data_IF_018366872651
#
_entry.id   IF_018366872651
#
_cell.length_a   1.000
_cell.length_b   1.000
_cell.length_c   1.000
_cell.angle_alpha   90.00
_cell.angle_beta   90.00
_cell.angle_gamma   90.00
#
_symmetry.space_group_name_H-M   'P 1'
#
loop_
_entity.id
_entity.type
_entity.pdbx_description
1 polymer ?
#
# COMPACT_ATOMS: atom_id res chain seq x y z
N UNK A 1 -5.71 -29.86 23.50
CA UNK A 1 -7.35 -30.17 22.53
C UNK A 1 -8.00 -28.76 22.26
N UNK A 2 -7.76 -28.48 21.18
CA UNK A 2 -8.19 -27.54 20.25
C UNK A 2 -10.01 -27.39 20.32
N UNK A 3 -10.38 -26.83 21.18
CA UNK A 3 -11.86 -26.95 21.02
C UNK A 3 -13.23 -26.82 19.54
N UNK A 4 -13.86 -27.97 19.09
CA UNK A 4 -14.20 -28.32 18.08
C UNK A 4 -14.70 -26.79 17.62
N UNK A 5 -15.22 -26.00 18.33
CA UNK A 5 -15.61 -24.93 17.98
C UNK A 5 -14.91 -23.37 17.82
N UNK A 6 -13.74 -23.79 18.17
CA UNK A 6 -12.67 -22.59 17.56
C UNK A 6 -12.51 -22.78 16.06
N UNK A 7 -12.49 -24.43 15.53
CA UNK A 7 -12.24 -24.90 14.55
C UNK A 7 -13.66 -24.51 13.09
N UNK A 8 -14.49 -24.73 14.39
CA UNK A 8 -15.76 -24.77 13.48
C UNK A 8 -16.02 -22.90 13.25
N UNK A 9 -15.48 -21.97 14.17
CA UNK A 9 -15.28 -21.09 14.08
C UNK A 9 -14.84 -20.17 12.98
N UNK A 10 -13.27 -20.92 12.67
CA UNK A 10 -12.55 -20.72 11.67
C UNK A 10 -13.19 -21.29 10.00
N UNK A 11 -13.36 -22.11 9.87
CA UNK A 11 -14.09 -22.62 8.57
C UNK A 11 -15.51 -21.69 8.50
N UNK A 12 -16.45 -21.45 9.30
CA UNK A 12 -17.94 -20.25 9.18
C UNK A 12 -16.79 -18.73 8.63
N UNK A 13 -16.00 -18.11 8.83
CA UNK A 13 -15.60 -17.46 8.33
C UNK A 13 -14.78 -17.30 6.95
N UNK A 14 -13.87 -18.23 7.28
CA UNK A 14 -13.59 -18.24 5.85
C UNK A 14 -14.29 -18.85 4.71
N UNK A 15 -15.28 -20.08 4.90
CA UNK A 15 -16.51 -19.93 3.93
C UNK A 15 -17.35 -18.60 3.77
N UNK A 16 -17.80 -17.89 4.60
CA UNK A 16 -18.12 -16.50 4.43
C UNK A 16 -17.65 -15.62 3.93
N UNK A 17 -16.28 -15.50 3.90
CA UNK A 17 -15.04 -14.26 2.96
C UNK A 17 -15.10 -15.03 1.73
N UNK A 18 -14.61 -16.15 1.57
CA UNK A 18 -15.17 -17.15 0.18
C UNK A 18 -16.69 -16.81 -0.73
N UNK A 19 -17.39 -16.61 -0.14
CA UNK A 19 -18.38 -16.25 -0.27
C UNK A 19 -18.19 -15.09 -1.02
N UNK A 20 -18.25 -13.98 -0.14
CA UNK A 20 -18.01 -12.53 -0.03
C UNK A 20 -16.84 -12.26 -1.07
N UNK A 21 -15.83 -13.01 -1.49
CA UNK A 21 -15.12 -13.23 -2.81
C UNK A 21 -15.57 -13.23 -3.94
N UNK A 22 -16.57 -14.11 -4.17
CA UNK A 22 -16.91 -14.91 -5.08
C UNK A 22 -18.22 -13.87 -5.24
N UNK A 23 -18.45 -13.32 -4.78
CA UNK A 23 -19.69 -12.42 -4.86
C UNK A 23 -19.69 -11.09 -5.38
N UNK A 24 -17.66 -10.77 -5.09
CA UNK A 24 -17.30 -9.36 -5.57
C UNK A 24 -17.15 -10.09 -7.23
N UNK A 25 -16.72 -10.84 -7.23
CA UNK A 25 -16.03 -11.65 -8.75
C UNK A 25 -16.86 -11.38 -9.37
N UNK A 26 -18.56 -11.90 -8.68
CA UNK A 26 -19.31 -11.89 -9.74
C UNK A 26 -19.93 -10.46 -10.39
N UNK A 27 -20.39 -9.60 -9.25
CA UNK A 27 -20.57 -8.37 -9.09
C UNK A 27 -19.60 -7.69 -10.72
N UNK A 28 -18.62 -7.80 -10.39
CA UNK A 28 -17.31 -7.39 -11.00
C UNK A 28 -17.40 -7.81 -12.58
N UNK A 29 -17.90 -9.25 -12.67
CA UNK A 29 -17.92 -9.65 -13.97
C UNK A 29 -18.91 -9.04 -14.71
N UNK A 30 -20.27 -9.20 -13.87
CA UNK A 30 -21.66 -8.90 -14.25
C UNK A 30 -21.25 -7.43 -14.93
N UNK A 31 -20.68 -6.16 -13.94
CA UNK A 31 -20.50 -4.87 -14.50
C UNK A 31 -19.54 -5.06 -15.90
N UNK A 32 -18.44 -5.71 -15.79
CA UNK A 32 -17.84 -5.40 -17.12
C UNK A 32 -18.83 -6.34 -18.21
N UNK A 33 -19.76 -7.24 -18.23
CA UNK A 33 -20.33 -7.95 -19.06
C UNK A 33 -21.81 -6.33 -19.61
N UNK A 34 -22.14 -5.49 -18.20
CA UNK A 34 -22.85 -4.65 -18.56
C UNK A 34 -21.84 -3.47 -19.12
N UNK A 35 -20.77 -3.31 -18.99
CA UNK A 35 -20.53 -1.93 -19.84
C UNK A 35 -19.78 -2.67 -21.60
N UNK A 36 -19.80 -4.35 -21.77
CA UNK A 36 -20.07 -4.43 -22.59
C UNK A 36 -21.30 -4.47 -23.72
N UNK A 37 -22.11 -4.91 -22.82
CA UNK A 37 -23.46 -5.09 -23.88
C UNK A 37 -24.22 -3.31 -23.60
N UNK A 38 -24.06 -1.92 -22.89
CA UNK A 38 -23.80 -0.98 -23.18
C UNK A 38 -23.77 -0.79 -24.11
N UNK A 39 -22.76 -1.03 -25.18
CA UNK A 39 -22.40 -0.48 -26.30
C UNK A 39 -22.59 -1.25 -27.00
N UNK A 40 -23.42 -2.05 -27.25
CA UNK A 40 -24.23 -3.20 -28.50
C UNK A 40 -25.82 -2.74 -28.16
N UNK A 41 -26.75 -2.10 -27.39
CA UNK A 41 -27.40 -2.01 -27.05
C UNK A 41 -29.00 -2.95 -26.77
N UNK A 42 -28.55 -3.85 -26.32
CA UNK A 42 -29.05 -5.23 -25.57
C UNK A 42 -28.63 -4.86 -24.16
N UNK A 43 -30.50 -5.06 -23.64
CA UNK A 43 -30.58 -5.64 -21.77
C UNK A 43 -30.14 -6.90 -21.48
N UNK A 44 -29.22 -6.76 -20.43
CA UNK A 44 -29.18 -7.78 -19.94
C UNK A 44 -29.01 -7.57 -18.60
N UNK A 45 -29.47 -8.40 -17.77
CA UNK A 45 -29.58 -8.55 -16.54
C UNK A 45 -29.16 -8.07 -15.02
N UNK A 46 -30.14 -7.23 -14.54
CA UNK A 46 -30.08 -6.63 -13.54
C UNK A 46 -29.97 -7.57 -12.27
N UNK A 47 -30.13 -8.80 -12.36
CA UNK A 47 -30.64 -9.66 -11.48
C UNK A 47 -29.65 -10.52 -11.15
N UNK A 48 -28.52 -10.88 -12.16
CA UNK A 48 -26.74 -11.36 -11.23
C UNK A 48 -26.63 -10.67 -10.60
N UNK A 49 -26.54 -9.28 -10.54
CA UNK A 49 -25.58 -8.16 -9.47
C UNK A 49 -26.56 -7.74 -8.03
N UNK A 50 -28.28 -7.92 -8.67
CA UNK A 50 -28.63 -7.41 -7.31
C UNK A 50 -28.64 -8.42 -6.23
N UNK A 51 -28.76 -10.12 -7.00
CA UNK A 51 -28.52 -11.13 -5.62
C UNK A 51 -27.06 -11.22 -5.43
N UNK A 52 -26.37 -11.03 -6.19
CA UNK A 52 -24.66 -11.19 -5.40
C UNK A 52 -24.11 -9.58 -4.22
N UNK A 53 -25.05 -9.05 -4.88
CA UNK A 53 -24.86 -7.88 -3.85
C UNK A 53 -25.63 -8.34 -2.44
N UNK A 54 -26.68 -8.91 -2.66
CA UNK A 54 -27.12 -8.77 -0.91
C UNK A 54 -26.16 -10.32 -0.45
N UNK A 55 -25.85 -11.23 -1.18
CA UNK A 55 -25.14 -12.17 -1.03
C UNK A 55 -23.37 -11.55 -0.53
N UNK A 56 -23.04 -10.70 -1.34
CA UNK A 56 -21.76 -9.55 -0.40
C UNK A 56 -21.97 -9.18 0.77
N UNK A 57 -23.29 -8.45 0.75
CA UNK A 57 -23.59 -7.94 2.06
C UNK A 57 -23.70 -8.91 2.85
N UNK A 58 -24.76 -10.03 3.21
CA UNK A 58 -24.47 -10.73 3.94
C UNK A 58 -23.64 -11.62 4.83
N UNK A 59 -22.59 -12.07 3.19
CA UNK A 59 -21.95 -13.00 3.65
C UNK A 59 -20.56 -12.06 4.70
N UNK A 60 -20.28 -10.97 4.29
CA UNK A 60 -19.74 -9.88 4.95
C UNK A 60 -20.06 -9.18 6.77
N UNK A 61 -21.87 -9.12 6.24
CA UNK A 61 -21.91 -8.92 8.09
C UNK A 61 -21.88 -10.07 8.78
N UNK A 62 -21.93 -11.32 8.01
CA UNK A 62 -21.86 -12.53 8.82
C UNK A 62 -20.30 -12.60 9.35
N UNK A 63 -19.43 -12.75 8.10
CA UNK A 63 -17.92 -12.51 8.64
C UNK A 63 -17.90 -11.75 9.90
N UNK A 64 -18.01 -10.30 9.64
CA UNK A 64 -17.45 -9.71 10.68
C UNK A 64 -18.37 -10.40 11.81
N UNK A 65 -19.64 -10.27 12.08
CA UNK A 65 -20.26 -11.25 13.48
C UNK A 65 -19.51 -12.29 13.92
N UNK A 66 -19.33 -13.24 13.57
CA UNK A 66 -18.56 -14.19 13.70
C UNK A 66 -16.94 -13.95 13.62
N UNK A 67 -16.36 -13.04 13.34
CA UNK A 67 -15.42 -12.37 13.50
C UNK A 67 -15.30 -11.98 15.26
N UNK A 68 -16.30 -10.74 15.76
CA UNK A 68 -16.44 -10.62 16.71
C UNK A 68 -16.10 -11.82 17.75
N UNK A 69 -16.91 -12.81 17.65
CA UNK A 69 -16.89 -14.35 18.41
C UNK A 69 -15.75 -14.89 18.71
N UNK A 70 -14.80 -14.25 17.63
CA UNK A 70 -13.63 -15.34 18.01
C UNK A 70 -12.41 -14.28 18.86
N UNK A 71 -11.32 -14.93 19.71
CA UNK A 71 -10.66 -14.30 20.46
C UNK A 71 -9.03 -13.97 19.76
N UNK A 72 -9.41 -14.78 18.52
CA UNK A 72 -7.65 -14.20 17.56
C UNK A 72 -8.29 -14.45 16.28
N UNK A 73 -8.34 -13.54 15.87
CA UNK A 73 -8.49 -12.59 14.12
C UNK A 73 -7.40 -12.96 13.03
N UNK A 74 -7.38 -14.00 12.36
CA UNK A 74 -6.15 -13.81 10.99
C UNK A 74 -6.28 -12.49 10.24
N UNK A 75 -4.94 -12.11 9.99
CA UNK A 75 -4.59 -10.35 9.47
C UNK A 75 -5.46 -10.76 8.00
N UNK A 76 -5.22 -12.09 7.34
CA UNK A 76 -5.30 -12.39 5.81
C UNK A 76 -6.78 -11.98 5.84
N UNK A 77 -7.65 -12.27 6.74
CA UNK A 77 -8.99 -12.15 6.84
C UNK A 77 -9.64 -11.17 7.46
N UNK A 78 -8.46 -9.92 8.00
CA UNK A 78 -9.12 -8.82 8.32
C UNK A 78 -8.46 -7.52 6.66
N UNK A 79 -7.57 -8.13 5.61
CA UNK A 79 -7.21 -7.86 5.04
C UNK A 79 -7.88 -7.56 3.47
N UNK A 80 -8.51 -9.00 3.48
CA UNK A 80 -9.86 -9.38 2.48
C UNK A 80 -11.25 -8.71 3.39
N UNK A 81 -11.34 -8.39 4.48
CA UNK A 81 -12.61 -7.87 5.18
C UNK A 81 -12.11 -6.39 4.83
N UNK A 82 -11.01 -5.54 4.72
CA UNK A 82 -10.48 -4.20 4.31
C UNK A 82 -10.99 -4.04 2.94
N UNK A 83 -10.85 -4.78 2.06
CA UNK A 83 -10.90 -5.08 0.78
C UNK A 83 -12.11 -4.68 0.08
N UNK A 84 -12.69 -5.72 1.19
CA UNK A 84 -14.62 -6.00 1.23
C UNK A 84 -15.55 -4.74 1.83
N UNK A 85 -14.44 -4.09 2.63
CA UNK A 85 -15.54 -2.69 3.61
C UNK A 85 -15.01 -1.56 3.10
N UNK A 86 -14.07 -1.48 1.73
CA UNK A 86 -13.23 -0.54 0.76
C UNK A 86 -14.72 -0.72 -0.38
N UNK A 87 -14.83 -1.96 -1.03
CA UNK A 87 -15.75 -2.38 -1.63
C UNK A 87 -17.38 -2.04 -1.29
N UNK A 88 -17.63 -2.59 -0.23
CA UNK A 88 -18.70 -2.71 -0.06
C UNK A 88 -19.89 -1.24 0.37
N UNK A 89 -18.89 0.02 0.35
CA UNK A 89 -19.65 1.31 0.59
C UNK A 89 -19.85 1.54 -0.72
N UNK A 90 -18.86 1.41 -1.87
CA UNK A 90 -19.05 1.85 -3.30
C UNK A 90 -19.74 0.70 -4.00
N UNK A 91 -20.37 -0.18 -3.54
CA UNK A 91 -21.45 -1.36 -3.79
C UNK A 91 -22.99 -0.72 -3.05
N UNK A 92 -23.07 -0.56 -1.96
CA UNK A 92 -24.01 0.10 -1.16
C UNK A 92 -24.50 1.65 -1.98
N UNK A 93 -23.47 2.24 -2.13
CA UNK A 93 -23.69 4.18 -2.74
C UNK A 93 -24.03 3.95 -4.08
N UNK A 94 -23.87 2.68 -5.34
CA UNK A 94 -24.21 2.34 -6.23
C UNK A 94 -25.74 1.52 -6.32
N UNK A 95 -26.14 1.60 -5.07
CA UNK A 95 -27.60 0.70 -4.47
C UNK A 95 -28.24 2.31 -3.91
N UNK A 96 -27.77 3.38 -4.03
CA UNK A 96 -28.13 4.96 -3.38
C UNK A 96 -29.73 4.82 -4.25
N UNK A 97 -30.55 5.33 -3.89
CA UNK A 97 -31.58 5.67 -4.50
C UNK A 97 -31.54 6.45 -6.09
N UNK A 98 -33.36 5.47 -6.91
CA UNK A 98 -32.84 5.04 -8.44
C UNK A 98 -32.76 6.40 -8.71
N UNK A 99 -32.41 7.39 -8.59
CA UNK A 99 -32.48 8.53 -9.66
C UNK A 99 -30.97 9.44 -9.31
N UNK A 100 -29.73 8.72 -8.71
CA UNK A 100 -29.07 9.67 -8.49
C UNK A 100 -27.56 8.78 -8.84
N UNK A 101 -26.92 9.33 -9.95
CA UNK A 101 -25.80 8.52 -10.76
C UNK A 101 -24.72 9.57 -10.54
N UNK A 102 -24.30 8.18 -9.27
CA UNK A 102 -23.00 8.42 -8.31
C UNK A 102 -22.05 7.31 -9.74
N UNK A 103 -21.65 8.48 -10.40
CA UNK A 103 -20.10 7.91 -10.84
C UNK A 103 -19.10 6.77 -10.67
N UNK A 104 -19.60 5.82 -9.82
CA UNK A 104 -18.42 4.91 -8.78
C UNK A 104 -18.08 3.81 -9.64
N UNK A 105 -16.61 4.24 -10.35
CA UNK A 105 -16.13 3.40 -10.97
C UNK A 105 -14.69 2.71 -9.85
N UNK A 106 -14.97 1.54 -9.41
CA UNK A 106 -14.43 1.05 -8.28
C UNK A 106 -12.49 0.74 -9.11
N UNK A 107 -12.53 0.98 -10.25
CA UNK A 107 -11.06 0.67 -10.39
C UNK A 107 -10.39 2.60 -10.49
N UNK A 108 -11.38 3.20 -9.71
CA UNK A 108 -10.70 4.36 -9.38
C UNK A 108 -10.49 4.82 -8.31
N UNK A 109 -10.32 3.37 -7.55
CA UNK A 109 -10.14 3.73 -6.15
C UNK A 109 -8.64 2.42 -5.61
N UNK A 110 -8.34 2.01 -6.04
CA UNK A 110 -7.56 0.91 -6.03
C UNK A 110 -6.10 1.46 -5.00
N UNK A 111 -5.86 2.87 -5.97
CA UNK A 111 -4.57 3.45 -5.38
C UNK A 111 -4.62 4.15 -4.02
N UNK A 112 -5.54 4.35 -3.66
CA UNK A 112 -6.17 5.09 -2.47
C UNK A 112 -6.02 3.71 -1.02
N UNK A 113 -7.45 2.88 -1.76
CA UNK A 113 -7.31 1.14 -1.31
C UNK A 113 -5.78 0.72 -0.99
N UNK A 114 -4.96 0.86 -1.96
CA UNK A 114 -3.06 0.73 -1.99
C UNK A 114 -2.13 1.46 -0.89
N UNK A 115 -2.49 2.16 -0.91
CA UNK A 115 -2.08 3.50 0.58
C UNK A 115 -2.01 2.91 1.37
N UNK A 116 -3.34 3.03 2.05
CA UNK A 116 -4.41 2.60 3.14
C UNK A 116 -3.86 1.51 3.57
N UNK A 117 -3.34 0.25 2.49
CA UNK A 117 -2.77 -0.86 3.01
C UNK A 117 -1.03 -0.88 3.96
N UNK A 118 -0.78 0.09 2.81
CA UNK A 118 0.60 0.13 3.08
C UNK A 118 0.85 0.85 4.72
N UNK A 119 0.02 1.83 4.70
CA UNK A 119 0.05 2.07 6.35
C UNK A 119 -0.53 1.44 6.87
N UNK A 120 -1.48 0.59 7.39
CA UNK A 120 -1.94 0.11 8.06
C UNK A 120 -0.48 -1.37 8.03
N UNK A 121 0.01 -2.08 7.10
CA UNK A 121 0.49 -3.25 7.30
C UNK A 121 1.92 -2.33 7.54
N UNK A 122 2.61 -1.46 7.29
CA UNK A 122 3.91 -1.27 7.32
C UNK A 122 3.92 0.61 8.46
N UNK A 123 3.52 1.41 8.14
CA UNK A 123 4.30 2.83 8.34
C UNK A 123 3.53 2.99 9.84
N UNK A 124 2.12 2.35 10.60
CA UNK A 124 1.40 3.04 11.47
C UNK A 124 2.60 2.10 12.24
N UNK A 125 3.58 0.87 12.00
CA UNK A 125 4.17 0.36 13.09
C UNK A 125 5.04 1.25 13.62
N UNK A 126 5.57 2.00 13.01
CA UNK A 126 6.81 3.08 12.76
C UNK A 126 6.27 4.05 13.35
N UNK A 127 6.53 3.49 15.00
CA UNK A 127 6.21 4.43 16.29
C UNK A 127 7.32 4.03 17.80
N UNK A 128 7.18 4.35 18.83
CA UNK A 128 7.65 4.17 19.64
C UNK A 128 9.52 3.92 19.22
N UNK A 129 9.88 2.76 19.98
CA UNK A 129 11.74 2.14 19.52
C UNK A 129 11.27 1.82 18.08
N UNK A 130 10.81 1.25 16.77
CA UNK A 130 10.44 1.20 15.68
C UNK A 130 10.31 2.48 14.86
N UNK A 131 10.40 3.54 15.82
CA UNK A 131 10.19 5.10 14.43
C UNK A 131 11.20 5.11 13.52
N UNK A 132 11.26 5.26 12.48
CA UNK A 132 12.20 6.27 11.69
C UNK A 132 13.22 6.89 12.33
N UNK A 133 13.03 7.89 12.86
CA UNK A 133 14.18 8.68 13.44
C UNK A 133 15.19 7.67 14.53
N UNK A 134 14.31 7.23 15.58
CA UNK A 134 15.11 6.33 16.50
C UNK A 134 15.82 5.33 16.03
N UNK A 135 15.31 4.69 14.75
CA UNK A 135 16.33 4.08 14.38
C UNK A 135 17.09 4.35 13.49
N UNK A 136 17.25 5.60 12.97
CA UNK A 136 18.52 6.71 12.08
C UNK A 136 19.51 6.56 13.23
N UNK A 137 18.88 7.24 14.33
CA UNK A 137 20.02 7.17 15.36
C UNK A 137 20.88 6.29 15.78
N UNK A 138 19.94 5.31 16.16
CA UNK A 138 20.63 3.68 16.91
C UNK A 138 21.46 2.93 15.67
N UNK A 139 21.15 3.58 14.50
CA UNK A 139 22.06 3.16 13.31
C UNK A 139 23.38 4.17 13.29
N UNK A 140 22.78 5.27 13.58
CA UNK A 140 24.64 6.41 13.51
C UNK A 140 25.35 5.90 15.21
N UNK A 141 24.40 5.59 16.25
CA UNK A 141 25.64 5.32 17.26
C UNK A 141 26.31 3.53 17.15
N UNK A 142 25.65 3.26 16.69
CA UNK A 142 26.05 1.97 16.80
C UNK A 142 27.25 1.46 15.18
N UNK A 143 26.91 2.42 14.57
CA UNK A 143 28.12 2.19 13.40
C UNK A 143 28.87 3.23 13.14
N UNK A 144 29.02 4.36 14.03
CA UNK A 144 29.58 5.34 13.98
C UNK A 144 31.28 5.06 14.01
N UNK A 145 32.12 4.01 14.36
CA UNK A 145 32.95 4.21 14.41
C UNK A 145 33.72 3.59 13.09
N UNK A 146 32.55 2.69 12.14
CA UNK A 146 32.78 2.04 10.94
C UNK A 146 32.86 3.26 10.03
N UNK A 147 31.80 3.60 10.07
CA UNK A 147 31.28 4.95 9.23
C UNK A 147 31.99 6.05 9.26
N UNK A 148 32.79 6.44 10.31
CA UNK A 148 33.37 7.50 10.51
C UNK A 148 32.89 9.26 9.77
N UNK A 149 33.55 9.44 8.69
CA UNK A 149 33.53 10.62 8.45
C UNK A 149 31.58 10.59 7.87
N UNK A 150 31.81 9.80 6.94
CA UNK A 150 30.44 9.14 6.46
C UNK A 150 29.43 9.04 7.66
N UNK A 151 29.13 8.75 8.86
CA UNK A 151 28.29 9.15 10.11
C UNK A 151 28.08 10.75 10.32
N UNK A 152 28.79 11.26 9.99
CA UNK A 152 28.69 13.24 10.39
C UNK A 152 27.66 13.28 9.28
N UNK A 153 27.89 13.24 8.19
CA UNK A 153 27.16 13.14 6.90
C UNK A 153 25.77 12.76 6.32
N UNK A 154 25.54 11.65 8.03
CA UNK A 154 24.15 11.01 7.80
C UNK A 154 23.05 11.85 8.09
N UNK A 155 22.10 12.24 7.32
CA UNK A 155 20.92 12.59 7.88
C UNK A 155 20.04 11.88 8.09
N UNK A 156 19.54 12.24 9.88
CA UNK A 156 18.98 10.94 10.78
C UNK A 156 17.63 11.53 11.04
N UNK A 157 17.13 12.40 10.31
CA UNK A 157 16.02 13.26 10.77
C UNK A 157 14.40 12.82 10.22
N UNK A 158 15.00 11.86 8.55
CA UNK A 158 13.79 11.05 8.69
C UNK A 158 14.52 10.45 7.14
N UNK A 159 13.69 9.29 7.11
CA UNK A 159 13.49 8.45 5.64
C UNK A 159 12.79 8.95 4.52
N UNK A 160 13.15 9.01 3.42
CA UNK A 160 12.83 9.19 1.83
C UNK A 160 12.58 7.79 1.17
N UNK A 161 10.99 7.89 1.32
CA UNK A 161 10.39 6.64 0.69
C UNK A 161 10.20 7.36 -0.88
N UNK A 162 10.89 6.61 -1.78
CA UNK A 162 11.12 7.02 -2.89
C UNK A 162 10.01 6.45 -4.09
N UNK A 163 8.92 7.33 -5.23
CA UNK A 163 8.07 7.08 -5.59
C UNK A 163 8.04 6.80 -7.29
N UNK A 164 8.45 5.81 -7.83
CA UNK A 164 8.46 5.96 -9.44
C UNK A 164 7.28 6.32 -9.95
N UNK A 165 6.95 7.59 -10.66
CA UNK A 165 5.85 8.13 -11.35
C UNK A 165 5.00 6.92 -12.41
N UNK A 166 5.62 5.80 -12.89
CA UNK A 166 5.86 4.93 -13.80
C UNK A 166 5.25 3.92 -12.31
N UNK A 167 5.75 3.80 -11.47
CA UNK A 167 5.65 2.80 -10.09
C UNK A 167 6.05 1.46 -10.24
N UNK A 168 7.12 1.49 -10.98
CA UNK A 168 8.36 0.12 -11.54
C UNK A 168 9.52 0.87 -10.35
N UNK A 169 10.37 -0.13 -9.99
CA UNK A 169 11.94 0.06 -9.57
C UNK A 169 12.56 -0.46 -10.18
N UNK A 170 14.27 -0.09 -10.19
CA UNK A 170 15.07 -0.63 -10.72
C UNK A 170 15.32 -2.12 -10.13
N UNK A 171 15.60 -2.99 -10.22
CA UNK A 171 16.53 -3.76 -10.08
C UNK A 171 17.53 -4.02 -8.53
N UNK A 172 17.73 -2.89 -8.76
CA UNK A 172 19.29 -2.18 -7.69
C UNK A 172 18.90 -0.74 -7.45
N UNK A 173 18.74 -0.38 -6.00
CA UNK A 173 18.34 1.26 -5.63
C UNK A 173 19.54 2.38 -5.74
N UNK A 174 20.95 1.96 -6.32
CA UNK A 174 21.73 2.00 -7.15
C UNK A 174 21.52 2.85 -8.19
N UNK A 175 20.27 2.01 -8.97
CA UNK A 175 20.29 2.66 -10.60
C UNK A 175 18.71 3.60 -10.69
N UNK A 176 18.00 3.99 -9.36
CA UNK A 176 17.33 4.62 -9.25
C UNK A 176 17.07 5.73 -10.01
N UNK A 177 18.00 6.50 -10.30
CA UNK A 177 18.54 7.39 -11.24
C UNK A 177 19.56 8.43 -10.67
N UNK A 178 20.03 9.81 -11.49
CA UNK A 178 20.82 10.12 -11.56
C UNK A 178 21.05 11.44 -10.30
N UNK A 179 22.29 11.33 -9.15
CA UNK A 179 22.24 11.76 -8.16
C UNK A 179 22.17 10.90 -6.54
N UNK A 180 21.49 9.44 -7.10
CA UNK A 180 22.06 8.58 -5.88
C UNK A 180 22.83 8.09 -6.06
N UNK A 181 23.83 8.27 -5.73
CA UNK A 181 25.30 7.39 -5.49
C UNK A 181 25.37 5.75 -4.64
N UNK A 182 26.41 6.07 -4.05
CA UNK A 182 27.07 4.49 -3.62
C UNK A 182 26.38 4.20 -1.99
N UNK A 183 25.56 3.15 -2.32
CA UNK A 183 25.30 2.25 -0.93
C UNK A 183 26.41 2.39 -0.11
N UNK A 184 26.07 2.19 1.37
CA UNK A 184 26.94 2.31 2.26
C UNK A 184 26.43 0.29 2.60
N UNK A 185 27.61 -0.12 3.32
CA UNK A 185 28.42 -1.51 3.33
C UNK A 185 27.41 -2.05 4.65
N UNK A 186 26.53 -0.89 5.58
CA UNK A 186 25.94 -1.37 6.59
C UNK A 186 24.46 -0.80 6.17
N UNK A 187 23.40 -1.47 6.83
CA UNK A 187 21.97 -1.12 6.89
C UNK A 187 21.27 -0.84 8.10
N UNK A 188 20.63 0.23 7.89
CA UNK A 188 19.36 0.09 9.43
C UNK A 188 18.92 -1.21 9.23
N UNK A 189 18.98 -1.43 10.87
CA UNK A 189 18.81 -3.09 11.18
C UNK A 189 16.98 -3.00 10.92
N UNK A 190 17.00 -4.35 10.47
CA UNK A 190 15.25 -4.90 10.21
C UNK A 190 14.43 -4.87 11.42
N UNK A 191 13.24 -4.91 11.81
CA UNK A 191 13.06 -5.25 13.06
C UNK A 191 11.59 -5.72 12.86
N UNK A 192 11.31 -6.70 14.60
CA UNK A 192 9.86 -7.22 14.45
C UNK A 192 9.36 -7.01 15.23
N UNK A 193 7.81 -7.73 14.73
CA UNK A 193 6.73 -6.84 15.65
C UNK A 193 6.02 -7.91 15.67
N UNK A 194 5.05 -8.13 16.44
CA UNK A 194 3.96 -8.54 16.39
C UNK A 194 2.84 -8.01 16.32
N UNK A 195 2.42 -8.22 14.63
CA UNK A 195 0.68 -7.85 14.40
C UNK A 195 -0.13 -8.82 14.64
N UNK A 196 -1.00 -9.18 15.66
CA UNK A 196 -2.54 -9.87 15.82
C UNK A 196 -1.62 -11.06 16.46
N UNK A 197 -1.66 -12.17 16.13
CA UNK A 197 -0.49 -13.49 16.18
C UNK A 197 0.54 -13.59 15.58
N UNK A 198 0.91 -12.99 14.45
CA UNK A 198 1.92 -13.01 13.64
C UNK A 198 3.03 -12.23 13.95
N UNK A 199 4.09 -12.59 14.44
CA UNK A 199 5.67 -12.29 14.12
C UNK A 199 6.00 -11.93 13.08
N UNK A 200 5.98 -10.58 12.36
CA UNK A 200 6.57 -10.21 11.40
C UNK A 200 8.00 -9.61 11.26
N UNK A 201 8.48 -9.77 10.21
CA UNK A 201 10.26 -9.24 10.50
C UNK A 201 9.81 -7.83 8.98
N UNK A 202 10.59 -6.83 9.31
CA UNK A 202 10.41 -5.64 8.35
C UNK A 202 11.67 -5.68 7.79
N UNK A 203 12.02 -5.66 6.59
CA UNK A 203 13.23 -5.18 5.86
C UNK A 203 14.32 -4.35 6.62
N UNK A 204 15.28 -4.01 7.04
CA UNK A 204 16.51 -3.09 6.94
C UNK A 204 16.24 -2.26 5.73
N UNK A 205 16.35 -0.88 5.98
CA UNK A 205 17.07 0.23 4.93
C UNK A 205 17.92 0.37 5.27
N UNK A 206 18.73 0.70 3.43
CA UNK A 206 20.23 1.13 3.03
C UNK A 206 19.83 2.60 2.92
N UNK A 207 21.27 2.67 3.06
CA UNK A 207 21.81 4.24 3.21
C UNK A 207 22.45 4.23 1.80
N UNK A 208 22.55 5.83 1.57
CA UNK A 208 23.04 5.94 -0.13
C UNK A 208 23.36 7.56 0.31
N UNK A 209 24.58 7.37 -0.60
CA UNK A 209 24.96 9.07 -0.89
C UNK A 209 24.00 9.87 -1.49
N UNK A 210 23.85 10.69 -1.82
CA UNK A 210 22.88 11.34 -2.21
C UNK A 210 23.65 12.41 -2.55
N UNK A 211 23.79 13.46 -3.69
CA UNK A 211 24.64 14.58 -4.30
C UNK A 211 24.05 15.02 -5.20
N UNK A 212 24.21 16.46 -5.21
CA UNK A 212 23.09 17.90 -6.19
C UNK A 212 23.75 17.70 -7.11
N UNK A 213 22.82 17.80 -8.58
CA UNK A 213 23.22 18.23 -9.68
C UNK A 213 24.35 19.20 -9.88
N UNK A 214 24.51 19.96 -9.18
CA UNK A 214 25.80 21.27 -8.94
C UNK A 214 26.70 20.52 -8.30
N UNK A 215 26.37 19.56 -7.49
CA UNK A 215 27.40 18.67 -6.42
C UNK A 215 27.81 19.59 -5.32
N UNK A 216 27.48 20.74 -4.74
CA UNK A 216 27.50 21.34 -3.78
C UNK A 216 27.04 20.65 -2.74
N UNK A 217 25.84 19.57 -2.82
CA UNK A 217 25.95 19.47 -1.51
C UNK A 217 25.35 17.77 -1.70
N UNK A 218 25.87 16.82 -0.09
CA UNK A 218 26.31 15.64 -0.27
C UNK A 218 25.81 14.98 0.83
N UNK A 219 24.85 14.09 0.96
CA UNK A 219 24.58 13.52 2.49
C UNK A 219 24.02 12.30 2.25
N UNK A 220 23.97 11.44 3.39
CA UNK A 220 23.76 9.63 3.46
C UNK A 220 22.13 9.82 3.79
N UNK A 221 21.42 9.36 3.22
CA UNK A 221 20.13 9.28 3.17
C UNK A 221 20.06 7.90 3.05
N UNK A 222 18.92 7.21 4.54
CA UNK A 222 18.17 6.36 4.35
C UNK A 222 17.09 6.52 3.19
N UNK A 223 17.17 5.45 2.39
CA UNK A 223 16.26 5.29 0.87
C UNK A 223 15.11 3.87 1.69
N UNK A 224 13.44 4.11 1.14
CA UNK A 224 12.97 2.63 1.40
C UNK A 224 11.94 2.77 -0.28
N UNK A 225 11.34 1.57 -0.04
CA UNK A 225 10.30 1.76 -1.31
C UNK A 225 9.54 1.53 -0.70
N UNK A 226 8.04 1.96 -1.41
CA UNK A 226 6.71 2.08 -1.16
C UNK A 226 6.63 0.72 -1.88
N UNK A 227 6.69 -0.50 -1.15
CA UNK A 227 5.99 -1.74 -1.68
C UNK A 227 4.60 -1.98 -2.31
N UNK A 228 3.57 -1.51 -2.08
CA UNK A 228 2.70 -1.29 -2.53
C UNK A 228 2.49 -1.06 -3.89
N UNK A 229 3.59 -0.36 -4.56
CA UNK A 229 3.72 -0.16 -5.72
C UNK A 229 4.04 -1.41 -6.70
N UNK A 230 4.94 -1.87 -5.94
CA UNK A 230 5.15 -3.46 -6.67
C UNK A 230 3.67 -4.38 -6.68
N UNK A 231 2.91 -4.45 -6.00
CA UNK A 231 1.52 -5.21 -6.00
C UNK A 231 0.71 -4.14 -7.00
N UNK A 232 0.44 -2.91 -7.61
CA UNK A 232 -0.35 -2.17 -8.88
C UNK A 232 0.81 -2.67 -9.97
N UNK A 233 1.49 -2.65 -9.89
CA UNK A 233 2.48 -3.34 -11.22
C UNK A 233 2.27 -4.86 -11.75
N UNK A 234 2.39 -5.65 -10.52
CA UNK A 234 1.74 -6.97 -10.53
C UNK A 234 0.49 -6.90 -10.92
N UNK A 235 -0.89 -6.26 -10.92
CA UNK A 235 -1.95 -6.18 -11.02
C UNK A 235 -2.13 -5.86 -12.76
N UNK A 236 -1.53 -4.83 -13.35
CA UNK A 236 -1.25 -4.28 -14.50
C UNK A 236 -0.60 -5.74 -15.50
N UNK A 237 0.43 -6.07 -14.75
CA UNK A 237 0.85 -7.12 -15.61
C UNK A 237 -0.04 -8.61 -15.54
N UNK A 238 -1.21 -8.85 -14.61
CA UNK A 238 -2.17 -9.54 -14.85
C UNK A 238 -3.27 -9.60 -15.19
N UNK A 239 -3.67 -8.27 -14.82
CA UNK A 239 -5.24 -7.56 -15.40
C UNK A 239 -5.13 -6.92 -16.93
N UNK A 240 -4.22 -7.03 -17.58
CA UNK A 240 -4.00 -6.62 -19.17
C UNK A 240 -5.31 -7.42 -19.48
N UNK A 241 -5.49 -8.70 -19.14
CA UNK A 241 -6.89 -9.28 -19.66
C UNK A 241 -8.24 -9.16 -19.23
N UNK A 242 -8.14 -7.78 -17.93
CA UNK A 242 -9.08 -8.27 -17.19
C UNK A 242 -9.47 -6.65 -17.47
N UNK A 243 -8.70 -5.82 -17.94
CA UNK A 243 -9.60 -4.29 -18.15
C UNK A 243 -8.58 -3.09 -17.60
N UNK A 244 -7.43 -3.09 -17.12
CA UNK A 244 -6.70 -2.20 -16.18
C UNK A 244 -6.11 -1.60 -17.36
N UNK A 245 -6.04 -1.11 -18.37
CA UNK A 245 -4.98 -0.15 -19.33
C UNK A 245 -4.13 0.63 -18.38
N UNK A 246 -3.08 0.90 -19.12
CA UNK A 246 -1.75 1.75 -18.82
C UNK A 246 -2.09 2.80 -18.06
N UNK A 247 -3.24 3.81 -19.18
CA UNK A 247 -3.42 5.27 -18.02
C UNK A 247 -4.39 5.31 -17.15
N UNK A 248 -5.22 4.31 -16.93
CA UNK A 248 -5.77 4.15 -15.54
C UNK A 248 -4.36 3.40 -14.53
N UNK A 249 -3.65 2.40 -14.91
CA UNK A 249 -2.83 2.28 -14.11
C UNK A 249 -2.08 3.26 -13.81
N UNK A 250 -1.68 4.18 -14.22
CA UNK A 250 -0.63 5.39 -14.16
C UNK A 250 -1.39 6.44 -13.11
N UNK A 251 -2.79 6.85 -13.16
CA UNK A 251 -3.96 7.44 -12.46
C UNK A 251 -3.61 6.56 -11.42
N UNK A 252 -3.86 5.95 -10.95
CA UNK A 252 -4.15 4.37 -9.73
C UNK A 252 -2.86 5.09 -9.03
N UNK A 253 -1.30 5.01 -9.69
CA UNK A 253 -0.06 5.32 -9.08
C UNK A 253 -0.17 6.56 -8.87
N UNK A 254 -0.42 7.34 -9.58
CA UNK A 254 -0.08 9.22 -8.76
C UNK A 254 -1.44 9.03 -7.56
N UNK A 255 -2.41 8.88 -7.83
CA UNK A 255 -3.46 8.79 -6.66
C UNK A 255 -3.02 8.03 -5.34
N UNK A 256 -2.37 6.58 -5.32
CA UNK A 256 -2.00 6.20 -4.69
C UNK A 256 -0.36 6.84 -3.74
N UNK A 257 0.19 7.58 -4.44
CA UNK A 257 1.16 8.56 -3.83
C UNK A 257 0.70 9.94 -3.13
N UNK A 258 -0.42 10.53 -3.82
CA UNK A 258 -1.07 11.46 -3.15
C UNK A 258 -1.60 11.18 -1.63
N UNK A 259 -2.53 9.90 -2.01
CA UNK A 259 -2.98 9.54 -0.98
C UNK A 259 -2.01 9.39 0.46
N UNK A 260 -1.22 8.71 0.29
CA UNK A 260 0.13 8.56 1.36
C UNK A 260 0.92 9.47 1.54
N UNK A 261 1.08 10.89 0.65
CA UNK A 261 1.54 11.66 1.05
C UNK A 261 0.13 12.50 2.24
N UNK A 262 -0.98 12.28 2.27
CA UNK A 262 -1.95 13.10 2.89
C UNK A 262 -1.78 12.19 4.38
N UNK A 263 -1.75 10.79 4.16
CA UNK A 263 -1.49 9.98 5.44
C UNK A 263 -0.37 10.15 6.02
N UNK A 264 1.16 10.34 5.79
CA UNK A 264 2.40 10.86 6.08
C UNK A 264 1.89 12.28 6.97
N UNK A 265 1.47 13.37 6.06
CA UNK A 265 1.09 14.37 6.50
C UNK A 265 0.10 14.56 7.68
N UNK A 266 -0.78 13.99 8.06
CA UNK A 266 -1.98 13.65 8.99
C UNK A 266 -1.14 13.03 10.13
N UNK A 267 -0.65 11.98 10.26
CA UNK A 267 -0.20 11.35 11.05
C UNK A 267 1.23 11.82 12.02
N UNK A 268 1.10 12.11 13.53
CA UNK A 268 1.75 12.75 13.71
C UNK A 268 3.28 12.34 13.97
N UNK A 269 3.23 11.12 14.14
CA UNK A 269 4.08 9.51 14.36
C UNK A 269 5.23 9.03 13.03
N UNK A 270 4.33 9.81 11.78
CA UNK A 270 5.22 9.63 10.58
C UNK A 270 5.48 11.02 10.15
N UNK A 271 4.81 12.12 10.52
CA UNK A 271 4.70 13.83 9.83
C UNK A 271 6.56 13.54 10.66
N UNK A 272 7.29 14.66 9.71
CA UNK A 272 8.57 15.10 10.22
C UNK A 272 9.83 14.02 9.80
N UNK A 273 9.02 12.45 9.76
CA UNK A 273 10.20 11.62 10.02
C UNK A 273 10.01 10.45 8.80
N UNK A 274 8.96 10.64 7.59
CA UNK A 274 9.16 10.27 6.69
C UNK A 274 9.28 11.20 5.29
N UNK A 275 9.59 11.54 4.27
CA UNK A 275 9.52 12.04 3.00
C UNK A 275 8.77 11.42 2.15
N UNK A 276 7.66 11.59 1.52
CA UNK A 276 7.70 10.01 -0.02
C UNK A 276 7.85 11.38 -1.01
N UNK A 277 8.96 11.20 -2.06
CA UNK A 277 9.73 11.61 -3.40
C UNK A 277 9.04 11.02 -4.40
N UNK A 278 8.55 11.70 -4.89
CA UNK A 278 8.24 11.19 -6.66
C UNK A 278 9.10 12.09 -7.56
N UNK A 279 9.54 10.72 -8.14
CA UNK A 279 10.28 11.37 -9.20
C UNK A 279 9.99 10.55 -10.50
N UNK A 280 10.69 11.33 -11.75
CA UNK A 280 10.60 10.54 -13.15
C UNK A 280 11.94 9.93 -13.62
N UNK A 281 11.81 8.61 -14.47
CA UNK A 281 13.13 8.63 -14.70
C UNK A 281 13.90 9.12 -14.81
N UNK A 282 13.71 10.33 -15.97
CA UNK A 282 14.43 11.15 -16.81
C UNK A 282 15.12 12.27 -15.64
N UNK A 283 14.28 12.33 -14.74
CA UNK A 283 15.14 13.33 -13.53
C UNK A 283 16.42 13.40 -12.86
N UNK A 284 16.97 14.26 -12.59
CA UNK A 284 17.92 14.18 -10.96
C UNK A 284 17.89 14.09 -9.89
N UNK A 285 17.18 12.70 -9.83
CA UNK A 285 16.59 12.58 -8.43
C UNK A 285 17.19 12.85 -6.75
N UNK A 286 18.94 12.77 -6.99
CA UNK A 286 19.50 13.52 -5.87
C UNK A 286 18.43 14.60 -5.44
N UNK A 287 18.40 15.69 -6.18
CA UNK A 287 17.88 16.75 -6.39
C UNK A 287 16.42 16.87 -5.94
N UNK A 288 15.58 16.20 -5.85
CA UNK A 288 14.03 15.75 -5.50
C UNK A 288 14.36 15.39 -4.15
N UNK A 289 15.33 14.47 -3.76
CA UNK A 289 15.28 14.04 -2.73
C UNK A 289 15.99 15.38 -1.61
N UNK A 290 17.10 16.09 -1.55
CA UNK A 290 17.66 17.08 -1.19
C UNK A 290 16.90 18.22 -1.11
N UNK A 291 15.75 18.53 -2.13
CA UNK A 291 14.46 19.68 -1.79
C UNK A 291 13.69 18.91 -0.89
N UNK A 292 13.13 17.87 -1.28
CA UNK A 292 12.21 17.10 0.24
C UNK A 292 12.67 16.89 1.93
N UNK A 293 14.21 17.01 1.61
CA UNK A 293 14.57 17.51 3.76
C UNK A 293 14.72 18.32 3.75
N UNK A 294 14.78 19.85 2.66
CA UNK A 294 14.67 20.98 3.32
C UNK A 294 13.59 21.34 3.42
N UNK A 295 11.89 20.51 3.27
CA UNK A 295 11.08 21.29 3.54
C UNK A 295 10.34 20.68 4.78
#
# INVERSE_FOLDING_TARGET
>A
MWSTREELLKCLVVASLTMAAGSVAKIAHGVVLHYRCRRSGQPLSDWITRNSAILLACSSIFAMVLITMMEVVPWDWLGTLALLAVTAPAVLDFLGPPDEHVEACTLCQIGKGSAYNHYFGYLRLMKDKNGFRQRLQDFQRDNGAILQKEAAELYSEAVVALAPTNGEYPSNLADIGRGVGQKLPVEVKPFECVVGCNKRSYPGLSVHLIVSSDKTKRLYVALDKIGALATLQKLRQHTKAAGLSDDECQKQVAEMIDQLKTIVASNGDLRGQLRVVRYDADEHVGDAILQALEK
#
